data_IF_903212751625
#
_entry.id   IF_903212751625
#
_cell.length_a   1.000
_cell.length_b   1.000
_cell.length_c   1.000
_cell.angle_alpha   90.00
_cell.angle_beta   90.00
_cell.angle_gamma   90.00
#
_symmetry.space_group_name_H-M   'P 1'
#
loop_
_entity.id
_entity.type
_entity.pdbx_description
1 polymer ?
#
# COMPACT_ATOMS: atom_id res chain seq x y z
N UNK A 1 11.34 -9.04 14.31
CA UNK A 1 10.37 -8.98 13.02
C UNK A 1 9.99 -7.50 13.30
N UNK A 2 9.86 -6.84 12.36
CA UNK A 2 9.52 -5.46 12.26
C UNK A 2 10.49 -4.74 10.98
N UNK A 3 11.02 -5.17 10.23
CA UNK A 3 12.09 -4.68 9.14
C UNK A 3 10.80 -4.76 7.75
N UNK A 4 9.65 -5.35 7.76
CA UNK A 4 8.45 -5.46 6.68
C UNK A 4 7.24 -4.82 7.12
N UNK A 5 7.09 -3.35 6.51
CA UNK A 5 6.10 -2.39 6.61
C UNK A 5 4.67 -3.17 6.17
N UNK A 6 4.37 -3.01 5.00
CA UNK A 6 3.57 -3.57 3.29
C UNK A 6 4.17 -4.72 2.72
N UNK A 7 3.39 -5.33 2.63
CA UNK A 7 3.56 -6.21 1.49
C UNK A 7 2.04 -5.68 0.20
N UNK A 8 2.93 -6.03 -1.17
CA UNK A 8 1.76 -5.85 -2.04
C UNK A 8 1.98 -6.67 -3.33
N UNK A 9 1.10 -7.31 -3.36
CA UNK A 9 0.43 -8.15 -4.17
C UNK A 9 -0.64 -8.04 -5.31
N UNK A 10 -0.04 -9.31 -6.51
CA UNK A 10 -0.38 -9.11 -7.78
C UNK A 10 -1.45 -10.37 -7.76
N UNK A 11 -1.48 -11.15 -9.29
CA UNK A 11 -2.13 -12.45 -9.56
C UNK A 11 -4.16 -11.97 -9.25
N UNK A 12 -4.82 -11.84 -8.25
CA UNK A 12 -5.80 -11.38 -8.64
C UNK A 12 -6.39 -10.20 -8.87
N UNK A 13 -7.16 -10.11 -10.06
CA UNK A 13 -7.50 -8.71 -10.71
C UNK A 13 -8.55 -8.69 -9.87
N UNK A 14 -9.99 -9.05 -8.97
CA UNK A 14 -10.69 -8.91 -8.35
C UNK A 14 -11.07 -8.66 -7.16
N UNK A 15 -9.89 -8.65 -6.61
CA UNK A 15 -9.17 -8.30 -5.17
C UNK A 15 -8.56 -6.89 -5.03
N UNK A 16 -8.79 -6.28 -4.19
CA UNK A 16 -8.78 -4.91 -3.68
C UNK A 16 -8.52 -4.58 -2.69
N UNK A 17 -8.17 -5.39 -1.72
CA UNK A 17 -8.62 -5.31 -0.28
C UNK A 17 -6.68 -4.86 0.20
N UNK A 18 -6.94 -3.88 1.21
CA UNK A 18 -5.42 -3.49 1.90
C UNK A 18 -5.91 -3.57 3.11
N UNK A 19 -5.46 -3.68 3.71
CA UNK A 19 -5.31 -4.23 5.70
C UNK A 19 -4.01 -4.67 6.13
N UNK A 20 -4.17 -4.58 7.61
CA UNK A 20 -3.46 -4.78 8.47
C UNK A 20 -3.49 -6.27 9.11
N UNK A 21 -2.67 -7.11 9.39
CA UNK A 21 -2.27 -8.34 10.00
C UNK A 21 -1.20 -7.98 10.66
N UNK A 22 -0.93 -7.95 12.37
CA UNK A 22 -0.46 -8.23 13.30
C UNK A 22 1.13 -7.00 12.74
N UNK A 23 0.31 -5.97 12.08
CA UNK A 23 1.38 -4.82 11.98
C UNK A 23 1.87 -5.12 10.84
N UNK A 24 1.99 -5.39 9.63
CA UNK A 24 2.06 -6.07 8.44
C UNK A 24 0.40 -5.17 7.74
N UNK A 25 1.34 -4.65 6.71
CA UNK A 25 0.10 -4.43 6.03
C UNK A 25 0.17 -4.96 4.40
N UNK A 26 -1.02 -5.40 3.65
CA UNK A 26 -1.34 -7.06 3.08
C UNK A 26 -2.25 -5.88 1.58
N UNK A 27 -1.87 -5.52 1.21
CA UNK A 27 -2.27 -4.23 -0.07
C UNK A 27 -2.33 -5.70 -1.72
N UNK A 28 -3.46 -5.21 -2.04
CA UNK A 28 -3.72 -5.98 -3.82
C UNK A 28 -3.35 -4.57 -4.79
N UNK A 29 -2.34 -4.92 -5.66
CA UNK A 29 -2.64 -3.86 -6.73
C UNK A 29 -3.79 -3.46 -7.57
N UNK A 30 -4.48 -4.82 -7.21
CA UNK A 30 -5.85 -4.75 -8.89
C UNK A 30 -5.59 -5.51 -10.25
N UNK A 31 -6.73 -5.22 -10.88
CA UNK A 31 -6.43 -5.55 -12.31
C UNK A 31 -6.34 -4.17 -12.82
N UNK A 32 -4.41 -4.20 -13.77
CA UNK A 32 -4.09 -3.16 -14.25
C UNK A 32 -4.14 -3.57 -15.83
N UNK A 33 -4.04 -4.86 -16.23
CA UNK A 33 -4.15 -5.15 -17.31
C UNK A 33 -5.60 -5.33 -18.35
N UNK A 34 -5.37 -5.18 -19.77
CA UNK A 34 -6.41 -5.40 -20.69
C UNK A 34 -6.69 -6.90 -20.77
N UNK A 35 -6.04 -7.71 -20.46
CA UNK A 35 -5.68 -9.41 -20.83
C UNK A 35 -6.10 -10.11 -19.67
N UNK A 36 -6.80 -11.34 -19.45
CA UNK A 36 -7.16 -12.27 -18.70
C UNK A 36 -8.26 -11.56 -18.05
N UNK A 37 -8.56 -12.18 -17.26
CA UNK A 37 -10.41 -12.22 -16.18
C UNK A 37 -10.35 -11.16 -15.47
N UNK A 38 -11.59 -10.49 -15.59
CA UNK A 38 -12.62 -9.18 -14.77
C UNK A 38 -13.43 -9.63 -14.54
N UNK A 39 -14.23 -8.71 -14.38
CA UNK A 39 -15.53 -8.91 -13.61
C UNK A 39 -16.96 -6.80 -14.18
N UNK A 40 -17.86 -7.44 -14.79
CA UNK A 40 -18.34 -6.26 -15.17
C UNK A 40 -18.73 -5.12 -14.27
N UNK A 41 -18.33 -3.94 -14.39
CA UNK A 41 -18.63 -2.43 -13.73
C UNK A 41 -17.32 -2.88 -12.32
N UNK A 42 -16.62 -3.72 -12.49
CA UNK A 42 -15.28 -3.25 -11.97
C UNK A 42 -14.22 -2.64 -12.94
N UNK A 43 -14.04 -1.43 -12.26
CA UNK A 43 -13.08 -0.37 -12.96
C UNK A 43 -11.72 -0.59 -13.07
N UNK A 44 -10.83 -0.99 -14.19
CA UNK A 44 -9.16 -1.50 -13.95
C UNK A 44 -8.76 -0.40 -12.75
N UNK A 45 -7.98 -0.75 -12.47
CA UNK A 45 -6.55 -0.09 -11.57
C UNK A 45 -5.20 0.24 -11.11
N UNK A 46 -4.51 0.87 -11.09
CA UNK A 46 -3.08 0.48 -10.49
C UNK A 46 -3.51 1.23 -9.41
N UNK A 47 -2.64 0.31 -8.27
CA UNK A 47 -2.90 0.98 -6.94
C UNK A 47 -1.06 1.44 -7.15
N UNK A 48 -0.40 2.69 -6.47
CA UNK A 48 0.20 3.95 -6.31
C UNK A 48 0.85 3.45 -5.12
N UNK A 49 1.65 3.55 -4.64
CA UNK A 49 2.86 3.36 -3.43
C UNK A 49 3.95 4.32 -3.28
N UNK A 50 3.48 5.62 -2.29
CA UNK A 50 4.13 7.23 -1.74
C UNK A 50 4.79 6.16 -0.69
N UNK A 51 6.34 6.42 -0.78
CA UNK A 51 6.37 6.62 0.20
C UNK A 51 8.03 7.77 0.73
N UNK A 52 7.48 8.05 2.01
CA UNK A 52 8.22 9.36 2.18
C UNK A 52 9.36 8.60 2.84
N UNK A 53 10.87 9.22 2.76
CA UNK A 53 12.10 9.18 3.79
C UNK A 53 12.62 10.32 4.82
N UNK A 54 12.92 9.95 5.67
CA UNK A 54 13.24 11.22 6.73
C UNK A 54 14.86 11.45 6.04
N UNK A 55 15.09 12.64 6.25
CA UNK A 55 15.74 12.92 5.59
C UNK A 55 17.43 13.17 6.38
N UNK A 56 18.38 12.48 6.20
CA UNK A 56 19.29 12.81 6.53
C UNK A 56 20.68 13.89 6.02
N UNK A 57 21.47 14.66 6.80
CA UNK A 57 22.55 15.42 6.68
C UNK A 57 23.44 14.94 5.26
N UNK A 58 23.65 14.26 4.85
CA UNK A 58 24.07 13.59 3.71
C UNK A 58 23.33 12.54 2.48
N UNK A 59 22.60 11.89 3.34
CA UNK A 59 21.88 10.49 2.68
C UNK A 59 20.44 10.95 3.39
N UNK A 60 19.60 9.97 2.35
CA UNK A 60 17.81 9.78 3.24
C UNK A 60 18.51 8.26 4.40
N UNK A 61 17.47 8.30 5.20
CA UNK A 61 17.46 7.63 6.27
C UNK A 61 16.55 6.43 6.48
N UNK A 62 15.38 6.17 7.02
CA UNK A 62 14.62 5.03 7.14
C UNK A 62 13.61 5.44 6.68
N UNK A 63 12.29 4.97 6.33
CA UNK A 63 10.82 5.28 5.96
C UNK A 63 10.44 6.01 6.85
N UNK A 64 10.00 7.19 6.69
CA UNK A 64 9.14 7.83 8.01
C UNK A 64 7.51 7.48 7.36
N UNK A 65 6.65 7.73 6.18
CA UNK A 65 5.65 6.99 5.77
C UNK A 65 5.19 6.59 4.52
N UNK A 66 4.14 5.50 4.72
CA UNK A 66 3.87 4.93 3.16
C UNK A 66 2.08 5.10 3.40
N UNK A 67 2.27 6.22 2.15
CA UNK A 67 0.38 5.88 1.70
C UNK A 67 0.92 5.43 0.43
N UNK A 68 -0.78 4.77 0.07
CA UNK A 68 -1.22 4.46 -0.94
C UNK A 68 -2.39 5.06 -1.30
N UNK A 69 -3.02 4.91 -2.73
CA UNK A 69 -4.02 5.00 -3.82
C UNK A 69 -4.63 3.98 -4.67
N UNK A 70 -5.18 4.34 -5.33
CA UNK A 70 -5.81 3.81 -6.64
C UNK A 70 -6.27 4.79 -7.50
N UNK A 71 -5.53 4.74 -9.18
CA UNK A 71 -5.63 5.51 -10.39
C UNK A 71 -6.69 4.88 -11.02
N UNK A 72 -8.21 4.42 -11.00
CA UNK A 72 -8.42 4.00 -12.23
C UNK A 72 -8.23 3.88 -13.96
N UNK A 73 -8.52 3.37 -15.16
CA UNK A 73 -8.45 3.74 -16.17
C UNK A 73 -9.33 4.06 -16.28
N UNK A 74 -9.46 5.60 -16.25
CA UNK A 74 -10.76 6.00 -16.71
C UNK A 74 -9.90 7.41 -17.19
N UNK A 75 -10.56 8.17 -18.01
CA UNK A 75 -10.13 9.42 -18.89
C UNK A 75 -9.14 10.36 -17.87
N UNK A 76 -9.89 10.59 -16.62
CA UNK A 76 -8.79 11.28 -15.56
C UNK A 76 -7.93 10.67 -14.51
N UNK A 77 -7.74 9.94 -15.06
CA UNK A 77 -6.86 8.47 -14.15
C UNK A 77 -7.56 8.72 -12.22
N UNK A 78 -8.72 8.74 -12.02
CA UNK A 78 -9.33 8.99 -10.93
C UNK A 78 -8.92 8.50 -9.85
N UNK A 79 -8.47 9.22 -9.19
CA UNK A 79 -7.85 8.77 -7.67
C UNK A 79 -8.23 8.26 -6.58
N UNK A 80 -8.74 7.25 -6.16
CA UNK A 80 -9.35 6.69 -5.36
C UNK A 80 -8.81 6.06 -4.35
N UNK A 81 -9.55 6.28 -2.34
CA UNK A 81 -9.09 5.33 -1.80
C UNK A 81 -7.62 5.29 -1.23
N UNK A 82 -7.27 7.13 -0.92
CA UNK A 82 -6.13 7.08 -0.19
C UNK A 82 -5.91 6.84 0.96
N UNK A 83 -4.80 6.33 1.09
CA UNK A 83 -4.71 6.03 2.75
C UNK A 83 -3.54 5.97 2.94
N UNK A 84 -2.97 6.07 4.22
CA UNK A 84 -1.57 6.35 5.18
C UNK A 84 -1.62 4.58 5.89
N UNK A 85 -1.37 3.86 5.15
CA UNK A 85 -0.57 2.31 6.00
C UNK A 85 0.31 2.28 6.60
N UNK A 86 0.94 3.04 6.50
CA UNK A 86 2.31 3.34 7.96
C UNK A 86 2.79 4.52 8.07
N UNK A 87 3.10 4.78 8.79
CA UNK A 87 3.86 6.14 9.54
C UNK A 87 4.96 5.40 10.86
N UNK A 88 5.99 6.16 10.49
CA UNK A 88 6.84 5.95 12.02
C UNK A 88 6.23 6.19 13.12
N UNK A 89 6.02 6.09 14.25
CA UNK A 89 5.42 6.44 15.62
C UNK A 89 7.02 6.96 16.16
N UNK A 90 7.01 7.46 16.89
CA UNK A 90 7.89 8.06 17.96
C UNK A 90 7.82 7.07 19.77
N UNK A 91 6.61 6.57 19.56
CA UNK A 91 5.92 5.83 20.38
C UNK A 91 6.16 4.03 20.64
N UNK A 92 7.59 3.70 20.09
CA UNK A 92 7.77 2.47 19.92
C UNK A 92 7.91 1.45 21.18
N UNK A 93 6.82 1.82 22.49
CA UNK A 93 6.97 1.30 23.67
C UNK A 93 5.63 0.01 23.79
N UNK A 94 4.53 0.13 23.02
CA UNK A 94 4.01 -0.95 23.19
C UNK A 94 3.99 -2.37 22.23
N UNK A 95 5.05 -2.82 21.25
CA UNK A 95 4.75 -4.14 20.78
C UNK A 95 5.79 -5.33 21.42
N UNK A 96 5.18 -5.20 22.71
CA UNK A 96 5.58 -6.87 23.91
C UNK A 96 4.31 -7.59 22.67
N UNK A 97 4.39 -8.22 22.29
CA UNK A 97 3.72 -9.33 21.86
C UNK A 97 3.71 -10.51 22.84
N UNK A 98 3.18 -10.50 23.41
CA UNK A 98 3.30 -11.96 24.40
C UNK A 98 2.93 -13.07 23.62
N UNK A 99 3.57 -14.09 23.58
CA UNK A 99 3.24 -15.59 23.00
C UNK A 99 2.72 -16.15 23.91
#
# INVERSE_FOLDING_TARGET
MGDVKSVFLGHDHLNDFCGNLNGIWFCYGGGFGYHAYGRPHWPRRARIIYSELKKGQRSWLEVDSISTWKLLDDEKLSKIDEQVIWRHSTDDSDHRVYL
#
